data_IF_305866761577
#
_entry.id   IF_305866761577
#
_cell.length_a   1.000
_cell.length_b   1.000
_cell.length_c   1.000
_cell.angle_alpha   90.00
_cell.angle_beta   90.00
_cell.angle_gamma   90.00
#
_symmetry.space_group_name_H-M   'P 1'
#
loop_
_entity.id
_entity.type
_entity.pdbx_description
1 polymer ?
#
# COMPACT_ATOMS: atom_id res chain seq x y z
N UNK A 1 20.44 -6.48 3.00
CA UNK A 1 21.57 -6.34 2.41
C UNK A 1 21.96 -5.74 3.75
N UNK A 2 23.65 -6.18 4.16
CA UNK A 2 24.18 -5.64 5.21
C UNK A 2 23.63 -3.93 5.79
N UNK A 3 23.37 -3.29 5.21
CA UNK A 3 22.98 -1.74 5.08
C UNK A 3 21.89 -1.95 5.47
N UNK A 4 20.93 -2.73 5.40
CA UNK A 4 19.57 -2.67 5.84
C UNK A 4 19.81 -3.09 7.38
N UNK A 5 20.62 -4.42 7.63
CA UNK A 5 20.76 -4.63 9.15
C UNK A 5 21.09 -3.52 10.20
N UNK A 6 22.18 -2.70 9.75
CA UNK A 6 23.26 -1.83 10.04
C UNK A 6 22.20 -0.47 10.89
N UNK A 7 20.73 -0.34 9.59
CA UNK A 7 20.22 0.66 10.03
C UNK A 7 18.82 0.18 11.26
N UNK A 8 18.45 -1.11 11.14
CA UNK A 8 17.75 -2.10 11.99
C UNK A 8 18.20 -1.61 13.27
N UNK A 9 19.74 -1.80 13.57
CA UNK A 9 20.31 -2.39 14.86
C UNK A 9 20.67 -1.13 15.48
N UNK A 10 20.51 -0.07 14.75
CA UNK A 10 20.76 1.64 15.12
C UNK A 10 19.06 2.31 15.50
N UNK A 11 17.62 1.65 15.08
CA UNK A 11 16.81 1.63 15.36
C UNK A 11 16.25 2.19 16.82
N UNK A 12 15.60 3.02 17.10
CA UNK A 12 15.07 2.94 18.66
C UNK A 12 13.40 2.65 18.23
N UNK A 13 13.31 2.75 17.23
CA UNK A 13 11.96 1.81 16.48
C UNK A 13 11.20 1.04 15.92
N UNK A 14 10.69 0.04 15.52
CA UNK A 14 10.48 -0.36 14.36
C UNK A 14 8.70 -0.53 13.92
N UNK A 15 8.61 0.58 12.69
CA UNK A 15 7.12 0.76 12.56
C UNK A 15 6.91 -0.02 11.59
N UNK A 16 6.27 -0.99 11.89
CA UNK A 16 5.37 -2.18 10.66
C UNK A 16 4.44 -1.25 9.91
N UNK A 17 4.10 -1.10 8.49
CA UNK A 17 2.95 -0.16 7.71
C UNK A 17 2.18 -1.11 6.99
N UNK A 18 1.40 -1.58 7.37
CA UNK A 18 0.70 -2.39 6.02
C UNK A 18 1.09 -3.78 5.81
N UNK A 19 0.87 -4.63 7.26
CA UNK A 19 1.50 -5.92 7.41
C UNK A 19 0.39 -6.02 8.64
N UNK A 20 -0.63 -6.81 8.49
CA UNK A 20 -0.95 -8.12 9.23
C UNK A 20 -0.18 -8.98 10.02
N UNK A 21 0.47 -9.22 9.60
CA UNK A 21 1.54 -10.21 10.52
C UNK A 21 3.13 -9.81 10.07
N UNK A 22 4.24 -9.85 11.15
CA UNK A 22 5.42 -9.44 10.91
C UNK A 22 6.05 -10.58 9.45
N UNK A 23 5.60 -12.04 9.68
CA UNK A 23 6.40 -12.91 8.86
C UNK A 23 5.64 -12.42 7.53
N UNK A 24 4.98 -11.58 6.45
CA UNK A 24 4.48 -10.76 5.70
C UNK A 24 5.81 -9.84 5.17
N UNK A 25 6.57 -9.16 5.68
CA UNK A 25 8.49 -8.88 5.64
C UNK A 25 8.82 -9.75 4.34
N UNK A 26 8.59 -11.19 4.29
CA UNK A 26 9.36 -11.90 3.14
C UNK A 26 10.66 -12.37 4.15
N UNK A 27 11.88 -12.27 3.72
CA UNK A 27 13.05 -12.76 3.56
C UNK A 27 13.90 -11.49 5.03
N UNK A 28 13.75 -10.51 5.11
CA UNK A 28 13.41 -9.82 6.51
C UNK A 28 13.01 -10.43 7.82
N UNK A 29 12.06 -11.11 7.70
CA UNK A 29 11.20 -11.37 8.63
C UNK A 29 12.41 -12.36 9.72
N UNK A 30 13.13 -12.71 9.01
CA UNK A 30 14.46 -13.85 9.86
C UNK A 30 15.32 -13.04 10.82
N UNK A 31 15.91 -11.86 9.63
CA UNK A 31 16.56 -10.69 10.48
C UNK A 31 15.68 -9.76 11.52
N UNK A 32 14.51 -9.21 11.24
CA UNK A 32 13.80 -8.96 12.30
C UNK A 32 13.35 -9.58 13.66
N UNK A 33 13.86 -10.80 13.48
CA UNK A 33 13.46 -11.75 14.42
C UNK A 33 14.43 -11.66 16.06
N UNK A 34 15.65 -11.07 15.23
CA UNK A 34 16.83 -10.63 15.70
C UNK A 34 16.75 -9.64 16.96
N UNK A 35 16.40 -8.64 16.71
CA UNK A 35 16.06 -7.36 17.10
C UNK A 35 14.95 -7.16 18.05
N UNK A 36 14.37 -8.45 18.72
CA UNK A 36 13.28 -8.55 19.71
C UNK A 36 13.52 -7.36 21.05
N UNK A 37 14.32 -6.96 21.61
CA UNK A 37 14.48 -5.96 21.78
C UNK A 37 14.23 -4.29 21.53
N UNK A 38 14.08 -4.29 20.40
CA UNK A 38 13.68 -2.78 19.77
C UNK A 38 12.17 -2.75 19.86
N UNK A 39 11.44 -2.14 20.52
CA UNK A 39 10.51 -1.86 19.93
C UNK A 39 9.42 -1.58 18.53
N UNK A 40 8.45 -2.16 18.66
CA UNK A 40 8.00 -2.38 17.51
C UNK A 40 6.35 -1.73 17.43
N UNK A 41 6.04 -1.36 16.44
CA UNK A 41 4.45 -0.47 16.45
C UNK A 41 3.94 -1.06 15.19
N UNK A 42 2.62 -1.26 14.79
CA UNK A 42 1.74 -1.92 13.73
C UNK A 42 0.85 -0.56 13.57
N UNK A 43 1.00 -0.34 11.94
CA UNK A 43 -0.58 0.73 11.82
C UNK A 43 -0.75 -0.29 10.42
N UNK A 44 -1.96 -0.89 11.05
CA UNK A 44 -2.28 -2.01 8.95
C UNK A 44 -4.38 -1.57 9.40
N UNK A 45 -4.21 -2.49 7.95
CA UNK A 45 -5.83 -2.18 7.69
C UNK A 45 -6.32 -3.30 7.29
N UNK A 46 -5.65 -4.47 7.48
CA UNK A 46 -5.74 -5.34 7.08
C UNK A 46 -6.67 -7.09 8.02
N UNK A 47 -7.31 -7.66 7.94
CA UNK A 47 -8.20 -8.31 8.63
C UNK A 47 -7.22 -9.51 9.30
N UNK A 48 -7.09 -9.75 10.67
CA UNK A 48 -6.58 -10.77 11.19
C UNK A 48 -5.25 -10.65 11.77
N UNK A 49 -5.10 -9.57 12.31
CA UNK A 49 -3.40 -8.45 12.24
C UNK A 49 -2.93 -9.32 13.50
N UNK A 50 -1.81 -10.07 13.79
CA UNK A 50 -1.22 -10.63 14.90
C UNK A 50 -0.81 -9.07 15.23
N UNK A 51 -1.01 -9.14 16.79
CA UNK A 51 -0.50 -8.28 17.85
C UNK A 51 0.52 -8.46 18.43
N UNK A 52 0.94 -9.90 18.82
CA UNK A 52 1.70 -10.57 19.86
C UNK A 52 2.60 -9.85 20.02
N UNK A 53 3.43 -9.26 18.66
CA UNK A 53 5.00 -8.97 18.98
C UNK A 53 4.87 -6.89 18.73
N UNK A 54 3.86 -6.41 19.09
CA UNK A 54 3.81 -5.12 19.31
C UNK A 54 3.50 -4.59 20.70
N UNK A 55 4.10 -3.02 20.85
CA UNK A 55 3.66 -2.58 22.26
C UNK A 55 2.94 -1.73 21.83
N UNK A 56 2.70 -1.11 20.57
CA UNK A 56 1.33 0.00 20.43
C UNK A 56 0.82 -0.93 19.17
N UNK A 57 -0.27 -0.66 18.79
CA UNK A 57 -1.34 -0.78 17.48
C UNK A 57 -2.03 0.01 17.08
N UNK A 58 -2.36 0.14 16.02
CA UNK A 58 -3.70 0.87 15.19
C UNK A 58 -3.55 0.34 13.84
N UNK A 59 -5.25 -0.75 14.38
CA UNK A 59 -5.42 -2.14 13.09
C UNK A 59 -6.76 -1.90 13.37
N UNK A 60 -7.42 -1.49 11.69
CA UNK A 60 -8.83 -0.75 11.73
C UNK A 60 -9.20 -1.44 10.28
N UNK A 61 -10.33 -2.17 9.92
CA UNK A 61 -10.38 -2.71 8.74
C UNK A 61 -11.63 -2.09 8.40
N UNK A 62 -11.94 -0.68 9.36
CA UNK A 62 -13.08 -0.04 8.47
C UNK A 62 -12.72 1.25 7.52
N UNK A 63 -11.61 1.05 7.52
CA UNK A 63 -11.04 1.89 6.69
C UNK A 63 -10.29 2.06 5.04
N UNK A 64 -10.00 3.08 3.96
CA UNK A 64 -9.70 2.51 3.32
C UNK A 64 -8.22 1.61 2.73
N UNK A 65 -7.19 2.36 3.60
CA UNK A 65 -6.04 2.17 3.72
C UNK A 65 -5.07 2.19 3.98
N UNK A 66 -4.17 1.52 4.57
CA UNK A 66 -2.81 1.93 5.79
C UNK A 66 -2.53 3.53 6.28
N UNK A 67 -2.85 4.02 4.58
CA UNK A 67 -2.23 5.30 4.47
C UNK A 67 -3.13 6.18 4.83
N UNK A 68 -4.34 5.92 4.32
CA UNK A 68 -5.21 7.12 5.47
C UNK A 68 -5.26 6.87 6.75
N UNK A 69 -4.80 6.40 7.59
CA UNK A 69 -4.55 5.38 8.80
C UNK A 69 -3.82 6.43 9.34
N UNK A 70 -2.39 6.51 8.53
CA UNK A 70 -1.36 7.43 8.33
C UNK A 70 -1.64 8.84 8.28
N UNK A 71 -2.79 9.34 7.70
CA UNK A 71 -3.13 10.48 7.68
C UNK A 71 -3.88 11.27 8.63
N UNK A 72 -4.59 10.28 9.31
CA UNK A 72 -5.18 10.50 10.26
C UNK A 72 -4.28 10.50 11.43
N UNK A 73 -3.47 10.03 11.86
CA UNK A 73 -2.71 9.99 12.96
C UNK A 73 -1.90 11.39 12.90
N UNK A 74 -1.46 11.95 11.40
CA UNK A 74 -0.88 13.38 10.89
C UNK A 74 -1.70 14.48 11.44
N UNK A 75 -3.26 14.26 11.04
CA UNK A 75 -4.05 15.58 11.31
C UNK A 75 -4.74 15.15 12.45
N UNK A 76 -4.58 13.96 13.69
CA UNK A 76 -5.32 14.10 14.61
C UNK A 76 -4.32 14.53 15.70
N UNK A 77 -2.93 14.32 15.70
CA UNK A 77 -1.95 14.24 17.10
C UNK A 77 -1.05 15.43 16.89
N UNK A 78 -1.45 16.64 16.16
CA UNK A 78 -0.67 18.13 15.79
C UNK A 78 0.26 17.39 15.02
N UNK A 79 0.37 16.68 13.98
CA UNK A 79 1.69 16.77 12.89
C UNK A 79 1.16 17.27 11.43
N UNK A 80 0.57 18.11 11.39
CA UNK A 80 -0.09 18.81 10.19
C UNK A 80 1.14 19.94 9.58
N UNK A 81 1.96 20.27 10.82
CA UNK A 81 2.96 21.31 10.42
C UNK A 81 3.95 20.61 9.67
N UNK A 82 4.37 19.04 10.29
CA UNK A 82 4.72 18.55 8.58
C UNK A 82 4.51 17.64 7.84
N UNK A 83 2.94 18.40 7.46
CA UNK A 83 2.06 17.40 5.78
C UNK A 83 2.73 18.43 4.98
N UNK A 84 4.02 18.35 4.39
CA UNK A 84 4.42 18.84 3.31
C UNK A 84 3.89 18.49 1.84
N UNK A 85 3.77 18.96 0.70
CA UNK A 85 3.73 18.39 -0.67
C UNK A 85 4.06 17.09 -1.05
N UNK A 86 5.43 16.35 -0.26
CA UNK A 86 6.07 15.40 -0.47
C UNK A 86 5.13 14.33 0.17
N UNK A 87 4.92 14.62 1.81
CA UNK A 87 4.16 13.35 2.20
C UNK A 87 2.72 13.31 1.86
N UNK A 88 2.04 14.78 1.53
CA UNK A 88 0.66 14.57 0.84
C UNK A 88 0.66 13.95 -0.42
N UNK A 89 1.64 14.34 -0.92
CA UNK A 89 1.73 13.32 -2.34
C UNK A 89 1.75 11.82 -1.64
N UNK A 90 2.69 10.73 -1.10
CA UNK A 90 2.65 10.13 -0.67
C UNK A 90 2.00 9.06 0.13
N UNK A 91 1.12 10.12 0.90
CA UNK A 91 -0.02 9.50 1.31
C UNK A 91 -1.07 9.63 0.45
N UNK A 92 -1.40 10.58 -0.28
CA UNK A 92 -2.68 10.24 -1.43
C UNK A 92 -2.30 8.97 -2.47
N UNK A 93 -0.97 8.70 -2.77
CA UNK A 93 -0.99 7.84 -3.83
C UNK A 93 -1.13 6.51 -3.02
N UNK A 94 -0.92 6.46 -1.54
CA UNK A 94 -1.40 4.67 -1.27
C UNK A 94 -2.98 4.66 -0.84
N UNK A 95 -3.43 5.69 -0.56
CA UNK A 95 -5.04 5.96 -0.98
C UNK A 95 -5.51 5.97 -1.68
N UNK A 96 -5.11 6.18 -3.79
CA UNK A 96 -5.54 5.92 -4.46
C UNK A 96 -5.41 4.46 -5.08
N UNK A 97 -4.19 4.11 -4.22
CA UNK A 97 -3.51 2.74 -4.75
C UNK A 97 -4.73 2.05 -4.64
N UNK A 98 -4.62 1.86 -3.04
CA UNK A 98 -5.98 0.49 -2.46
C UNK A 98 -7.20 0.57 -2.70
N UNK A 99 -7.69 2.08 -2.84
CA UNK A 99 -8.93 2.30 -3.27
C UNK A 99 -9.49 1.87 -4.78
N UNK A 100 -8.43 1.25 -5.80
CA UNK A 100 -8.25 1.68 -7.00
C UNK A 100 -9.12 2.95 -7.91
N UNK A 101 -8.61 3.82 -7.34
CA UNK A 101 -8.25 5.09 -7.76
C UNK A 101 -10.29 5.84 -7.33
N UNK A 102 -10.51 5.16 -5.85
CA UNK A 102 -12.01 5.31 -5.55
C UNK A 102 -13.11 4.06 -6.07
N UNK A 103 -12.91 3.52 -6.59
CA UNK A 103 -13.24 2.44 -7.77
C UNK A 103 -13.55 1.14 -6.59
N UNK A 104 -13.05 1.01 -5.36
CA UNK A 104 -13.02 0.06 -4.92
C UNK A 104 -14.14 0.02 -4.12
N UNK A 105 -14.73 -0.26 -2.70
CA UNK A 105 -15.56 0.06 -1.42
C UNK A 105 -14.46 1.11 -0.52
N UNK A 106 -15.06 2.23 -0.59
CA UNK A 106 -14.83 3.33 0.75
C UNK A 106 -15.31 3.03 1.75
N UNK A 107 -14.95 2.89 2.93
CA UNK A 107 -15.41 2.94 4.75
C UNK A 107 -15.48 4.03 4.83
N UNK A 108 -16.57 4.61 5.07
CA UNK A 108 -16.87 6.14 5.90
C UNK A 108 -16.69 7.21 5.19
N UNK A 109 -17.37 8.77 5.53
CA UNK A 109 -16.93 10.17 4.60
C UNK A 109 -15.75 10.29 5.18
N UNK A 110 -14.65 9.53 5.55
CA UNK A 110 -13.42 10.40 6.06
C UNK A 110 -12.40 10.41 5.02
N UNK A 111 -12.75 9.62 4.60
CA UNK A 111 -11.56 9.46 3.06
C UNK A 111 -11.40 10.15 2.04
N UNK A 112 -12.57 11.02 1.31
CA UNK A 112 -12.53 12.14 0.80
C UNK A 112 -12.75 13.49 1.70
N UNK A 113 -12.65 13.68 2.61
CA UNK A 113 -12.26 14.74 3.30
C UNK A 113 -11.01 15.13 3.26
N UNK A 114 -10.23 13.70 4.03
CA UNK A 114 -8.54 13.76 4.25
C UNK A 114 -7.90 13.81 2.54
N UNK A 115 -8.33 13.23 1.70
CA UNK A 115 -7.59 13.44 0.04
C UNK A 115 -8.10 15.01 0.09
N UNK A 116 -8.80 15.55 0.31
CA UNK A 116 -9.25 17.33 0.29
C UNK A 116 -8.09 17.32 0.57
N UNK A 117 -8.08 17.80 1.81
CA UNK A 117 -6.77 18.16 2.79
C UNK A 117 -5.55 17.77 1.93
N UNK A 118 -5.34 16.91 1.92
CA UNK A 118 -4.31 16.39 1.24
C UNK A 118 -3.67 16.86 -0.02
N UNK A 119 -4.86 17.54 -0.98
CA UNK A 119 -4.46 18.15 -2.42
C UNK A 119 -4.31 19.52 -1.90
N UNK A 120 -5.29 20.16 -0.99
CA UNK A 120 -4.54 21.04 -0.34
C UNK A 120 -3.19 21.76 -0.01
N UNK A 121 -2.60 20.70 -0.04
CA UNK A 121 -0.77 20.81 0.56
C UNK A 121 -0.16 21.13 -1.06
N UNK A 122 -0.54 21.22 -1.93
CA UNK A 122 -0.26 21.84 -3.41
C UNK A 122 0.17 20.07 -3.86
N UNK A 123 -0.71 19.26 -3.89
CA UNK A 123 -0.59 18.51 -4.38
C UNK A 123 -0.94 18.37 -6.16
N UNK A 124 -0.15 17.70 -7.50
CA UNK A 124 -0.58 17.74 -8.66
C UNK A 124 -1.34 16.40 -8.50
N UNK A 125 -2.87 16.15 -8.08
CA UNK A 125 -3.23 14.98 -8.48
C UNK A 125 -3.26 14.34 -9.95
N UNK A 126 -3.84 15.25 -10.77
CA UNK A 126 -3.70 14.67 -12.15
C UNK A 126 -2.03 13.95 -12.39
N UNK A 127 -1.06 14.28 -12.05
CA UNK A 127 0.27 13.82 -12.64
C UNK A 127 -0.12 12.71 -12.00
N UNK A 128 0.26 12.29 -11.27
CA UNK A 128 -0.02 11.23 -10.00
C UNK A 128 -1.09 10.28 -10.60
N UNK A 129 -2.30 10.62 -10.80
CA UNK A 129 -3.30 9.93 -10.97
C UNK A 129 -2.66 9.47 -12.77
N UNK A 130 -2.20 10.29 -13.93
CA UNK A 130 -1.63 9.94 -14.69
C UNK A 130 -0.44 8.96 -14.93
N UNK A 131 0.53 9.28 -13.92
CA UNK A 131 1.93 8.54 -13.68
C UNK A 131 1.61 7.08 -13.36
N UNK A 132 0.18 6.51 -12.32
CA UNK A 132 -0.23 5.02 -11.74
C UNK A 132 -1.10 4.78 -13.23
N UNK A 133 -1.93 5.41 -13.54
CA UNK A 133 -3.57 4.67 -14.27
C UNK A 133 -2.80 4.32 -15.85
N UNK A 134 -2.60 5.85 -16.18
CA UNK A 134 -2.25 5.86 -17.47
C UNK A 134 -0.90 6.10 -18.62
N UNK A 135 0.09 5.46 -17.57
CA UNK A 135 1.43 5.72 -18.11
C UNK A 135 1.77 4.03 -18.15
N UNK A 136 1.70 3.43 -19.15
CA UNK A 136 1.99 1.96 -19.38
C UNK A 136 2.91 1.66 -20.72
N UNK A 137 4.03 1.21 -20.04
CA UNK A 137 5.31 0.87 -20.93
C UNK A 137 4.70 -0.02 -22.26
N UNK A 138 5.36 0.33 -23.49
CA UNK A 138 4.91 -0.38 -24.71
C UNK A 138 4.37 -1.93 -24.24
N UNK A 139 5.94 -2.48 -23.73
CA UNK A 139 6.17 -4.13 -23.27
C UNK A 139 4.78 -4.50 -22.67
N UNK A 140 4.03 -3.40 -21.45
CA UNK A 140 2.78 -4.14 -20.82
C UNK A 140 1.55 -3.75 -21.63
N UNK A 141 1.76 -3.03 -22.50
CA UNK A 141 0.46 -2.86 -23.80
C UNK A 141 0.51 -3.76 -24.06
N UNK A 142 1.53 -4.72 -25.22
CA UNK A 142 1.77 -5.77 -26.22
C UNK A 142 1.37 -6.65 -25.41
N UNK A 143 1.88 -6.93 -24.06
CA UNK A 143 1.12 -8.62 -22.72
C UNK A 143 -0.30 -8.22 -22.79
N UNK A 144 -0.87 -7.14 -22.54
CA UNK A 144 -1.98 -6.98 -22.34
C UNK A 144 -2.88 -7.45 -23.58
N UNK A 145 -2.35 -6.73 -24.45
CA UNK A 145 -3.18 -7.45 -25.74
C UNK A 145 -3.03 -9.37 -26.24
N UNK A 146 -1.81 -9.52 -26.36
CA UNK A 146 -1.57 -11.03 -26.51
C UNK A 146 -2.46 -11.34 -24.90
N UNK A 147 -2.54 -11.24 -23.79
CA UNK A 147 -3.55 -11.86 -23.42
C UNK A 147 -5.02 -11.69 -23.44
N UNK A 148 -5.22 -10.82 -23.79
CA UNK A 148 -6.95 -10.62 -24.05
C UNK A 148 -7.34 -11.35 -25.82
N UNK A 149 -6.31 -11.13 -26.44
CA UNK A 149 -6.23 -12.19 -27.65
C UNK A 149 -6.27 -13.83 -27.03
N UNK A 150 -5.44 -14.59 -25.94
CA UNK A 150 -5.62 -15.40 -25.37
C UNK A 150 -6.78 -16.03 -24.43
N UNK A 151 -7.50 -15.13 -24.21
CA UNK A 151 -8.99 -15.48 -23.79
C UNK A 151 -9.76 -16.17 -23.69
N UNK A 152 -10.20 -17.07 -23.41
CA UNK A 152 -10.95 -17.66 -23.16
C UNK A 152 -12.58 -17.75 -22.43
N UNK A 153 -13.51 -17.24 -22.89
CA UNK A 153 -14.90 -16.99 -22.22
C UNK A 153 -15.72 -18.44 -22.37
N UNK A 154 -15.96 -18.54 -20.65
CA UNK A 154 -16.58 -19.66 -20.35
C UNK A 154 -17.82 -18.79 -20.08
N UNK A 155 -19.57 -18.72 -21.31
CA UNK A 155 -20.46 -18.21 -20.85
C UNK A 155 -21.73 -18.94 -19.57
N UNK A 156 -21.34 -20.30 -19.40
CA UNK A 156 -22.29 -20.69 -18.56
C UNK A 156 -21.72 -20.81 -17.26
N UNK A 157 -20.36 -20.22 -16.81
CA UNK A 157 -19.99 -20.14 -15.66
C UNK A 157 -19.39 -18.46 -15.48
N UNK A 158 -20.22 -17.51 -15.88
CA UNK A 158 -19.97 -15.62 -16.05
C UNK A 158 -18.75 -16.19 -15.67
N UNK A 159 -17.65 -16.50 -16.63
CA UNK A 159 -16.32 -16.23 -16.13
C UNK A 159 -15.33 -16.33 -17.38
N UNK A 160 -13.98 -15.84 -17.34
CA UNK A 160 -12.76 -15.66 -18.34
C UNK A 160 -11.46 -16.49 -17.51
N UNK A 161 -11.10 -17.05 -18.72
CA UNK A 161 -9.73 -17.47 -18.41
C UNK A 161 -8.90 -17.00 -19.12
N UNK A 162 -7.58 -16.69 -18.36
CA UNK A 162 -6.04 -16.16 -19.37
C UNK A 162 -5.03 -17.13 -18.43
N UNK A 163 -4.14 -18.21 -19.03
CA UNK A 163 -2.91 -18.75 -19.00
C UNK A 163 -1.96 -18.40 -19.76
N UNK A 164 -0.97 -17.79 -18.76
CA UNK A 164 0.33 -17.58 -19.74
C UNK A 164 1.49 -18.65 -19.18
N UNK A 165 1.98 -19.29 -19.93
CA UNK A 165 3.45 -19.81 -19.46
C UNK A 165 4.45 -19.16 -18.88
N UNK A 166 5.51 -19.36 -18.20
CA UNK A 166 6.54 -18.74 -18.06
C UNK A 166 7.71 -18.41 -18.89
N UNK A 167 7.61 -19.26 -20.18
CA UNK A 167 8.37 -18.51 -21.77
C UNK A 167 7.37 -17.34 -22.13
N UNK A 168 5.88 -17.67 -22.20
CA UNK A 168 5.46 -16.81 -22.49
C UNK A 168 5.35 -14.81 -21.83
N UNK A 169 5.97 -15.22 -20.40
CA UNK A 169 6.29 -13.62 -19.58
C UNK A 169 7.40 -13.75 -19.69
N UNK A 170 8.10 -14.26 -20.90
CA UNK A 170 9.80 -13.50 -21.52
C UNK A 170 9.98 -12.81 -22.96
N UNK A 171 9.12 -12.76 -23.38
CA UNK A 171 8.79 -12.34 -24.14
C UNK A 171 8.56 -11.25 -24.48
#
# INVERSE_FOLDING_TARGET
>A
TETCVQYIENADLICYLDFNSPSRTGLMHNDLQHFSNIPKILIDHHREADLSQFVASLSEIETSSTSELVAEIVMNFGFEDYLDDVIATCILVGIMTDTGCFSHSIYGNNTFDICSKLVSNNVDYPLIHNKIYNTFSENKLRLLGYCLNKMTVLDEYHAAIISLSKQELEM
#
